data_IF_605070866388
#
_entry.id   IF_605070866388
#
_cell.length_a   1.000
_cell.length_b   1.000
_cell.length_c   1.000
_cell.angle_alpha   90.00
_cell.angle_beta   90.00
_cell.angle_gamma   90.00
#
_symmetry.space_group_name_H-M   'P 1'
#
loop_
_entity.id
_entity.type
_entity.pdbx_description
1 polymer ?
#
# COMPACT_ATOMS: atom_id res chain seq x y z
N UNK A 1 -9.25 6.43 23.70
CA UNK A 1 -8.91 4.79 23.90
C UNK A 1 -10.27 3.99 23.35
N UNK A 2 -11.48 3.63 24.68
CA UNK A 2 -12.47 3.04 24.26
C UNK A 2 -13.32 3.24 22.96
N UNK A 3 -13.46 4.39 22.39
CA UNK A 3 -14.22 4.71 21.27
C UNK A 3 -13.24 4.07 20.03
N UNK A 4 -11.69 4.25 20.13
CA UNK A 4 -11.06 4.60 18.86
C UNK A 4 -11.21 2.54 18.56
N UNK A 5 -10.83 2.23 19.94
CA UNK A 5 -11.31 0.83 19.87
C UNK A 5 -12.05 -0.37 19.35
N UNK A 6 -13.53 0.00 19.87
CA UNK A 6 -14.77 0.17 19.41
C UNK A 6 -14.85 0.41 17.89
N UNK A 7 -14.50 1.36 17.54
CA UNK A 7 -14.13 1.62 15.91
C UNK A 7 -13.58 0.58 15.18
N UNK A 8 -12.30 0.75 15.75
CA UNK A 8 -11.92 -0.47 15.00
C UNK A 8 -11.89 -2.13 14.95
N UNK A 9 -12.68 -2.54 16.25
CA UNK A 9 -13.21 -3.41 16.21
C UNK A 9 -15.06 -3.84 15.40
N UNK A 10 -15.51 -2.28 15.04
CA UNK A 10 -16.50 -2.64 14.33
C UNK A 10 -15.98 -2.84 12.88
N UNK A 11 -14.95 -1.99 12.18
CA UNK A 11 -14.34 -1.75 11.04
C UNK A 11 -13.91 -3.75 10.84
N UNK A 12 -13.59 -3.91 11.41
CA UNK A 12 -12.37 -5.13 11.51
C UNK A 12 -13.41 -6.42 11.09
N UNK A 13 -14.77 -6.33 12.21
CA UNK A 13 -16.45 -7.01 12.07
C UNK A 13 -16.86 -6.68 10.43
N UNK A 14 -17.48 -5.88 10.09
CA UNK A 14 -18.00 -5.35 9.25
C UNK A 14 -16.95 -5.74 8.26
N UNK A 15 -15.51 -5.33 7.47
CA UNK A 15 -15.12 -5.14 6.27
C UNK A 15 -14.92 -6.68 6.16
N UNK A 16 -14.30 -7.69 7.54
CA UNK A 16 -13.68 -9.10 7.42
C UNK A 16 -15.10 -9.75 6.33
N UNK A 17 -16.36 -9.75 7.20
CA UNK A 17 -17.81 -10.47 6.95
C UNK A 17 -17.69 -10.38 5.31
N UNK A 18 -17.67 -9.21 4.62
CA UNK A 18 -17.78 -8.77 3.49
C UNK A 18 -16.68 -9.47 2.45
N UNK A 19 -15.27 -9.59 2.87
CA UNK A 19 -14.19 -9.90 2.24
C UNK A 19 -14.13 -11.68 2.32
N UNK A 20 -14.48 -11.94 3.36
CA UNK A 20 -14.90 -12.76 3.20
C UNK A 20 -15.52 -13.84 2.42
N UNK A 21 -17.04 -13.33 1.92
CA UNK A 21 -17.69 -13.27 1.06
C UNK A 21 -16.94 -13.34 -0.56
N UNK A 22 -16.55 -12.39 -0.34
CA UNK A 22 -15.69 -11.51 -1.56
C UNK A 22 -14.86 -13.08 -2.38
N UNK A 23 -13.80 -13.18 -1.20
CA UNK A 23 -12.67 -14.18 -1.51
C UNK A 23 -13.41 -15.53 -1.94
N UNK A 24 -14.13 -15.86 -1.02
CA UNK A 24 -14.64 -17.62 -0.98
C UNK A 24 -15.62 -17.54 -2.62
N UNK A 25 -16.12 -16.25 -3.41
CA UNK A 25 -16.83 -16.29 -4.93
C UNK A 25 -15.65 -16.21 -5.92
N UNK A 26 -14.21 -15.59 -5.25
CA UNK A 26 -12.94 -15.76 -6.48
C UNK A 26 -12.38 -16.84 -7.10
N UNK A 27 -12.15 -17.07 -8.15
CA UNK A 27 -11.06 -17.66 -8.37
C UNK A 27 -9.42 -17.53 -8.14
N UNK A 28 -8.82 -18.49 -7.83
CA UNK A 28 -7.57 -18.67 -7.25
C UNK A 28 -6.62 -17.88 -8.72
N UNK A 29 -6.26 -17.11 -9.08
CA UNK A 29 -5.12 -16.92 -10.41
C UNK A 29 -4.31 -17.76 -10.07
N UNK A 30 -4.33 -18.95 -11.46
CA UNK A 30 -3.35 -20.19 -12.25
C UNK A 30 -2.12 -19.13 -12.12
N UNK A 31 -0.59 -20.08 -12.21
CA UNK A 31 0.88 -19.98 -12.53
C UNK A 31 1.40 -18.62 -11.61
N UNK A 32 0.75 -18.89 -10.24
CA UNK A 32 1.83 -18.45 -8.97
C UNK A 32 1.62 -19.57 -7.97
N UNK A 33 3.33 -19.99 -7.49
CA UNK A 33 3.34 -20.16 -6.28
C UNK A 33 3.51 -19.80 -4.84
N UNK A 34 2.77 -20.03 -4.15
CA UNK A 34 2.91 -18.77 -2.98
C UNK A 34 3.48 -20.05 -1.50
N UNK A 35 4.21 -19.17 -0.84
CA UNK A 35 5.30 -19.58 0.47
C UNK A 35 4.75 -18.60 1.40
N UNK A 36 4.56 -19.09 2.74
CA UNK A 36 4.89 -18.53 4.18
C UNK A 36 5.76 -18.24 4.66
N UNK A 37 6.35 -17.24 5.34
CA UNK A 37 7.49 -16.94 6.06
C UNK A 37 6.88 -16.24 7.21
N UNK A 38 7.42 -16.31 8.31
CA UNK A 38 7.78 -15.85 9.67
C UNK A 38 8.36 -14.93 9.54
N UNK A 39 8.58 -13.05 9.04
CA UNK A 39 9.73 -12.24 9.10
C UNK A 39 10.17 -12.10 10.37
N UNK A 40 9.77 -11.88 11.28
CA UNK A 40 10.18 -12.04 12.90
C UNK A 40 10.01 -13.08 13.68
N UNK A 41 11.21 -13.90 14.26
CA UNK A 41 10.85 -14.61 15.05
C UNK A 41 10.18 -15.07 16.82
N UNK A 42 9.39 -13.90 16.78
CA UNK A 42 8.37 -13.88 18.03
C UNK A 42 7.64 -14.11 17.89
N UNK A 43 6.43 -14.91 17.21
CA UNK A 43 5.21 -16.14 16.96
C UNK A 43 3.75 -14.91 17.02
N UNK A 44 4.51 -13.48 16.47
CA UNK A 44 3.02 -12.76 16.53
C UNK A 44 2.22 -13.06 15.48
N UNK A 45 1.39 -13.85 14.47
CA UNK A 45 0.17 -13.65 13.59
C UNK A 45 0.47 -12.99 12.73
N UNK A 46 1.01 -11.30 12.51
CA UNK A 46 1.29 -10.91 12.32
C UNK A 46 2.31 -10.44 11.64
N UNK A 47 3.24 -11.10 12.16
CA UNK A 47 4.42 -10.72 11.52
C UNK A 47 4.70 -12.19 10.95
N UNK A 48 3.45 -12.17 9.57
CA UNK A 48 3.96 -12.88 8.62
C UNK A 48 3.95 -12.22 7.21
N UNK A 49 4.24 -13.06 6.56
CA UNK A 49 4.37 -12.49 4.90
C UNK A 49 4.20 -13.76 4.13
N UNK A 50 3.50 -13.50 2.66
CA UNK A 50 3.19 -14.89 1.91
C UNK A 50 3.82 -14.02 0.80
N UNK A 51 5.00 -14.81 0.12
CA UNK A 51 5.74 -14.77 -1.38
C UNK A 51 5.45 -15.38 -2.10
N UNK A 52 4.81 -15.21 -3.31
CA UNK A 52 4.39 -14.97 -4.61
C UNK A 52 5.78 -15.52 -5.41
N UNK A 53 5.67 -16.41 -6.35
CA UNK A 53 6.52 -16.49 -7.59
C UNK A 53 5.83 -17.51 -8.59
N UNK A 54 6.21 -16.80 -10.01
CA UNK A 54 5.88 -17.63 -11.38
C UNK A 54 6.06 -19.08 -10.90
N UNK A 55 4.82 -19.69 -11.38
CA UNK A 55 5.56 -21.33 -11.20
C UNK A 55 5.96 -21.65 -12.30
N UNK A 56 7.25 -22.76 -12.28
CA UNK A 56 8.18 -23.14 -12.87
C UNK A 56 8.97 -22.29 -13.44
N UNK A 57 9.12 -21.11 -13.24
CA UNK A 57 10.09 -19.97 -13.55
C UNK A 57 11.25 -19.87 -12.72
N UNK A 58 12.67 -20.31 -13.23
CA UNK A 58 13.77 -20.03 -12.27
C UNK A 58 14.30 -18.70 -12.29
N UNK A 59 15.25 -18.68 -11.80
CA UNK A 59 16.49 -17.62 -11.85
C UNK A 59 16.16 -16.42 -10.85
N UNK A 60 16.31 -14.78 -11.01
CA UNK A 60 16.27 -13.98 -10.36
C UNK A 60 14.87 -13.26 -10.47
N UNK A 61 14.10 -12.88 -10.10
CA UNK A 61 12.79 -12.03 -10.65
C UNK A 61 12.66 -10.90 -9.98
N UNK A 62 12.48 -9.77 -10.89
CA UNK A 62 12.14 -8.55 -10.03
C UNK A 62 10.80 -8.78 -9.16
N UNK A 63 11.04 -7.81 -8.21
CA UNK A 63 10.60 -7.75 -7.02
C UNK A 63 9.38 -6.96 -7.00
N UNK A 64 8.26 -7.02 -6.40
CA UNK A 64 6.70 -6.48 -6.21
C UNK A 64 6.92 -6.20 -4.30
N UNK A 65 6.64 -5.31 -3.72
CA UNK A 65 5.91 -5.18 -2.50
C UNK A 65 4.60 -4.49 -2.43
N UNK A 66 3.78 -5.57 -1.87
CA UNK A 66 2.47 -5.04 -2.03
C UNK A 66 1.86 -5.11 -0.02
N UNK A 67 1.63 -3.56 -0.13
CA UNK A 67 1.07 -3.42 0.99
C UNK A 67 -0.46 -3.28 1.40
N UNK A 68 -1.33 -4.01 2.40
CA UNK A 68 -2.45 -4.18 2.06
C UNK A 68 -3.23 -2.85 2.55
N UNK A 69 -4.52 -2.43 2.29
CA UNK A 69 -5.21 -1.21 2.62
C UNK A 69 -5.95 -2.34 3.98
N UNK A 70 -7.21 -1.51 4.43
CA UNK A 70 -8.05 -1.60 5.41
C UNK A 70 -8.13 -0.87 6.68
N UNK A 71 -7.52 0.74 6.00
CA UNK A 71 -8.09 1.77 6.98
C UNK A 71 -6.69 1.59 8.53
N UNK A 72 -5.51 0.61 8.03
CA UNK A 72 -4.75 0.91 9.43
C UNK A 72 -5.01 -0.08 10.32
N UNK A 73 -6.73 -0.27 10.71
CA UNK A 73 -6.86 -1.32 11.80
C UNK A 73 -8.16 -2.69 11.11
N UNK A 74 -7.68 -2.85 9.68
CA UNK A 74 -7.65 -4.57 9.48
C UNK A 74 -7.17 -4.39 7.99
N UNK A 75 -7.26 -5.94 7.99
CA UNK A 75 -6.14 -6.87 7.10
C UNK A 75 -5.45 -7.54 7.54
N UNK A 76 -4.51 -8.40 6.63
CA UNK A 76 -3.92 -9.98 6.61
C UNK A 76 -3.12 -9.69 5.40
N UNK A 77 -1.85 -10.21 5.16
CA UNK A 77 -1.23 -10.81 3.92
C UNK A 77 -2.03 -11.39 3.03
N UNK A 78 -3.10 -12.45 3.30
CA UNK A 78 -4.24 -12.99 2.56
C UNK A 78 -5.12 -12.31 1.96
N UNK A 79 -5.60 -10.64 2.33
CA UNK A 79 -6.58 -9.82 2.08
C UNK A 79 -6.20 -9.28 0.45
N UNK A 80 -5.46 -9.58 -0.27
CA UNK A 80 -4.73 -9.22 -1.34
C UNK A 80 -4.30 -10.44 -2.07
N UNK A 81 -4.35 -11.39 -1.68
CA UNK A 81 -3.74 -12.45 -2.02
C UNK A 81 -3.72 -13.14 -3.76
N UNK A 82 -4.38 -12.82 -4.10
CA UNK A 82 -5.40 -12.90 -5.63
C UNK A 82 -4.68 -12.26 -6.36
N UNK A 83 -4.94 -11.04 -5.68
CA UNK A 83 -4.05 -9.66 -7.12
C UNK A 83 -2.69 -9.96 -6.84
N UNK A 84 -1.91 -10.06 -5.52
CA UNK A 84 -0.59 -10.77 -5.30
C UNK A 84 -0.08 -12.20 -6.48
N UNK A 85 -1.12 -12.78 -6.65
CA UNK A 85 -0.83 -14.18 -7.65
C UNK A 85 -1.00 -13.61 -9.01
N UNK A 86 -1.98 -12.99 -9.62
CA UNK A 86 -2.23 -12.25 -10.59
C UNK A 86 -0.78 -11.46 -10.95
N UNK A 87 0.16 -10.77 -10.09
CA UNK A 87 0.91 -9.93 -10.23
C UNK A 87 2.15 -11.22 -10.34
N UNK A 88 2.39 -11.99 -9.89
CA UNK A 88 3.45 -12.98 -9.73
C UNK A 88 3.01 -13.70 -11.15
N UNK A 89 1.70 -14.31 -11.32
CA UNK A 89 2.00 -15.11 -12.70
C UNK A 89 2.39 -14.39 -14.26
N UNK A 90 2.42 -12.99 -13.91
CA UNK A 90 2.97 -12.22 -15.04
C UNK A 90 4.28 -12.30 -15.31
N UNK A 91 5.47 -12.91 -14.41
CA UNK A 91 6.80 -12.74 -14.04
C UNK A 91 7.35 -12.59 -12.97
N UNK A 92 6.88 -11.76 -12.05
CA UNK A 92 7.36 -11.18 -10.88
C UNK A 92 7.28 -11.74 -9.47
N UNK A 93 8.45 -11.66 -9.02
CA UNK A 93 8.37 -12.04 -7.13
C UNK A 93 7.58 -11.57 -6.71
N UNK A 94 6.82 -11.29 -5.95
CA UNK A 94 5.55 -10.62 -5.01
C UNK A 94 5.51 -10.94 -3.31
N UNK A 95 6.19 -9.83 -2.62
CA UNK A 95 5.88 -10.05 -1.57
C UNK A 95 4.59 -9.23 -1.00
N UNK A 96 3.48 -10.16 0.01
CA UNK A 96 2.21 -9.71 0.55
C UNK A 96 2.60 -9.97 1.62
N UNK A 97 2.32 -8.94 2.89
CA UNK A 97 2.42 -8.92 4.03
C UNK A 97 1.66 -8.62 4.99
N UNK A 98 1.12 -9.02 6.38
CA UNK A 98 0.52 -8.61 6.90
C UNK A 98 1.87 -7.55 8.26
N UNK A 99 1.03 -6.74 8.48
CA UNK A 99 1.44 -5.38 9.73
C UNK A 99 0.25 -5.23 10.40
N UNK A 100 1.12 -5.45 12.33
CA UNK A 100 0.25 -5.44 13.01
C UNK A 100 -0.86 -4.33 13.24
N UNK A 101 -2.09 -4.10 13.36
CA UNK A 101 -2.82 -3.28 13.54
C UNK A 101 -2.98 -2.12 14.49
N UNK A 102 -3.93 -0.80 13.85
CA UNK A 102 -4.14 -0.34 14.74
C UNK A 102 -5.46 -0.38 15.39
N UNK A 103 -5.81 -0.29 16.82
CA UNK A 103 -5.07 0.73 18.15
C UNK A 103 -4.08 -0.29 18.51
N UNK A 104 -3.65 -1.81 18.46
CA UNK A 104 -2.90 -2.64 19.29
C UNK A 104 -1.40 -2.11 19.21
N UNK A 105 -1.10 -0.98 18.01
CA UNK A 105 0.37 -0.91 17.81
C UNK A 105 -0.28 1.04 16.68
N UNK A 106 1.05 1.82 17.26
CA UNK A 106 0.67 2.80 16.48
C UNK A 106 1.02 2.78 15.15
N UNK A 107 1.39 4.30 14.12
CA UNK A 107 1.44 4.14 12.92
C UNK A 107 3.01 3.64 12.74
N UNK A 108 3.84 3.98 13.83
CA UNK A 108 5.43 3.69 13.60
C UNK A 108 5.68 2.50 14.01
N UNK A 109 4.85 1.59 14.81
CA UNK A 109 5.02 0.18 15.08
C UNK A 109 4.90 -0.68 13.39
N UNK A 110 3.36 0.00 12.82
CA UNK A 110 3.34 -0.34 11.38
C UNK A 110 4.44 -0.55 10.66
N UNK A 111 4.77 0.61 10.11
CA UNK A 111 6.11 1.18 9.62
C UNK A 111 7.52 0.09 10.27
N UNK A 112 7.56 -0.01 11.14
CA UNK A 112 8.58 -0.95 11.58
C UNK A 112 8.26 -2.16 11.30
N UNK A 113 7.02 -2.84 11.50
CA UNK A 113 6.82 -3.69 10.91
C UNK A 113 6.93 -4.23 8.59
N UNK A 114 6.25 -2.81 8.29
CA UNK A 114 7.24 -3.01 6.83
C UNK A 114 8.69 -3.11 6.38
N UNK A 115 9.39 -2.48 7.80
CA UNK A 115 10.84 -2.55 7.56
C UNK A 115 11.09 -3.95 7.88
N UNK A 116 10.77 -4.47 8.64
CA UNK A 116 11.16 -5.54 9.26
C UNK A 116 10.77 -6.81 7.83
N UNK A 117 9.70 -6.57 7.64
CA UNK A 117 9.23 -7.53 6.60
C UNK A 117 10.39 -7.28 5.02
N UNK A 118 10.72 -6.05 4.59
CA UNK A 118 11.59 -5.78 3.88
C UNK A 118 13.01 -6.33 3.75
N UNK A 119 13.06 -6.12 5.24
CA UNK A 119 14.98 -6.96 5.85
C UNK A 119 14.94 -7.86 5.91
N UNK A 120 13.59 -8.72 6.05
CA UNK A 120 13.58 -10.28 5.87
C UNK A 120 13.74 -10.60 4.47
N UNK A 121 13.33 -10.06 3.33
CA UNK A 121 12.86 -10.63 1.82
C UNK A 121 15.18 -9.72 1.63
N UNK A 122 15.06 -8.49 2.20
CA UNK A 122 16.35 -8.25 1.29
C UNK A 122 17.60 -9.39 1.65
N UNK A 123 17.77 -9.73 3.37
CA UNK A 123 18.72 -10.78 3.09
C UNK A 123 18.50 -12.36 3.09
N UNK A 124 17.32 -12.72 2.98
CA UNK A 124 16.87 -13.84 1.75
C UNK A 124 16.64 -13.78 0.11
N UNK A 125 17.47 -12.46 -0.39
CA UNK A 125 16.78 -12.63 -1.69
C UNK A 125 17.50 -13.22 -2.28
N UNK A 126 18.83 -14.18 -2.31
CA UNK A 126 19.04 -15.13 -3.12
C UNK A 126 18.73 -16.57 -3.06
N UNK A 127 18.02 -16.87 -2.01
CA UNK A 127 16.86 -18.28 -1.78
C UNK A 127 15.66 -17.41 -2.15
N UNK A 128 15.13 -16.54 -2.02
CA UNK A 128 13.91 -16.02 -2.70
C UNK A 128 13.38 -15.89 -4.24
N UNK A 129 14.69 -15.88 -4.47
CA UNK A 129 15.15 -15.92 -6.63
C UNK A 129 14.62 -14.20 -6.87
N UNK A 130 14.81 -12.87 -5.99
CA UNK A 130 14.17 -12.31 -6.43
C UNK A 130 15.26 -11.01 -6.44
N UNK A 131 15.46 -9.49 -7.31
CA UNK A 131 15.97 -8.89 -7.29
C UNK A 131 15.53 -7.75 -6.50
N UNK A 132 16.50 -7.17 -5.53
CA UNK A 132 16.25 -6.29 -4.49
C UNK A 132 16.69 -5.01 -5.22
N UNK A 133 16.90 -4.74 -6.09
CA UNK A 133 17.89 -3.92 -6.74
C UNK A 133 16.63 -2.93 -7.44
N UNK A 134 15.92 -1.96 -7.68
CA UNK A 134 15.32 -1.50 -7.94
C UNK A 134 13.35 -2.07 -8.07
N UNK A 135 13.08 -2.27 -6.94
CA UNK A 135 11.78 -2.52 -6.39
C UNK A 135 10.73 -1.99 -7.11
N UNK A 136 9.31 -2.41 -6.95
CA UNK A 136 7.68 -1.60 -6.93
C UNK A 136 7.28 -1.87 -5.74
N UNK A 137 7.57 -0.25 -4.95
CA UNK A 137 6.34 -0.29 -3.92
C UNK A 137 4.95 -0.18 -3.78
N UNK A 138 3.89 -1.16 -3.72
CA UNK A 138 2.55 -0.72 -4.47
C UNK A 138 1.71 -0.99 -3.07
N UNK A 139 0.62 -0.68 -3.16
CA UNK A 139 -0.41 -0.93 -2.01
C UNK A 139 -1.73 0.06 -2.44
N UNK A 140 -2.77 0.10 -1.97
CA UNK A 140 -3.83 0.00 -1.66
C UNK A 140 -4.67 1.03 -0.62
N UNK A 141 -5.54 2.09 -0.98
CA UNK A 141 -5.73 3.25 0.02
C UNK A 141 -4.80 3.24 1.73
N UNK A 142 -4.92 2.68 2.72
CA UNK A 142 -4.17 2.58 3.85
C UNK A 142 -2.80 2.37 3.56
N UNK A 143 -2.72 0.86 2.75
CA UNK A 143 -1.74 0.12 1.96
C UNK A 143 -0.53 0.89 1.18
N UNK A 144 -1.47 2.13 0.51
CA UNK A 144 -0.76 2.48 -0.49
C UNK A 144 -0.27 4.19 0.70
N UNK A 145 -0.65 4.39 1.40
CA UNK A 145 -0.01 5.52 2.54
C UNK A 145 1.63 4.39 2.78
N UNK A 146 1.09 3.67 3.66
CA UNK A 146 2.22 2.64 4.07
C UNK A 146 3.53 2.84 2.87
N UNK A 147 3.33 2.08 1.76
CA UNK A 147 4.16 1.99 0.95
C UNK A 147 4.92 3.20 0.46
N UNK A 148 4.34 4.48 0.07
CA UNK A 148 4.82 5.82 0.00
C UNK A 148 5.78 6.26 0.82
N UNK A 149 4.99 6.01 1.83
CA UNK A 149 5.81 6.68 3.22
C UNK A 149 7.15 5.56 3.28
N UNK A 150 6.89 4.28 3.08
CA UNK A 150 8.07 3.54 2.91
C UNK A 150 9.36 3.93 1.99
N UNK A 151 8.53 3.91 0.65
CA UNK A 151 9.60 4.69 -0.38
C UNK A 151 10.56 5.84 0.44
N UNK A 152 9.77 6.85 0.75
CA UNK A 152 9.94 7.54 1.61
C UNK A 152 11.40 8.09 2.37
N UNK A 153 11.11 6.96 3.39
CA UNK A 153 11.89 6.46 4.24
C UNK A 153 13.31 5.98 3.81
N UNK A 154 13.14 5.47 2.80
CA UNK A 154 14.42 4.52 2.12
C UNK A 154 14.96 5.97 1.15
N UNK A 155 14.67 6.92 0.83
CA UNK A 155 15.12 7.79 0.37
C UNK A 155 15.48 8.85 1.95
N UNK A 156 15.56 8.70 2.68
CA UNK A 156 15.54 9.44 3.84
C UNK A 156 16.19 8.96 4.69
N UNK A 157 17.18 9.22 4.97
CA UNK A 157 18.40 8.54 6.24
C UNK A 157 17.30 9.35 7.93
N UNK A 158 16.93 10.75 7.58
CA UNK A 158 16.54 11.67 8.46
C UNK A 158 14.93 11.19 8.75
N UNK A 159 14.28 10.22 7.56
CA UNK A 159 12.79 9.87 8.09
C UNK A 159 13.09 8.67 8.34
N UNK A 160 14.26 7.82 8.21
CA UNK A 160 14.74 6.18 8.78
C UNK A 160 14.79 6.36 10.17
N UNK A 161 15.88 7.76 10.58
CA UNK A 161 16.35 7.60 12.31
C UNK A 161 14.77 8.17 13.20
N UNK A 162 13.82 8.95 12.34
CA UNK A 162 12.74 9.48 12.74
C UNK A 162 11.81 8.66 13.10
N UNK A 163 11.93 7.00 12.41
CA UNK A 163 10.87 6.19 12.24
C UNK A 163 11.63 5.07 13.03
N UNK A 164 12.96 5.05 13.48
CA UNK A 164 13.55 4.24 14.61
C UNK A 164 13.38 2.72 13.58
N UNK A 165 14.04 3.22 12.20
CA UNK A 165 13.89 1.65 11.47
C UNK A 165 15.25 1.53 10.90
N UNK A 166 15.34 0.38 10.40
CA UNK A 166 16.84 -0.17 10.06
C UNK A 166 16.38 -0.22 8.23
N UNK A 167 17.17 0.37 7.27
CA UNK A 167 16.97 0.38 5.49
C UNK A 167 17.42 -0.15 5.57
N UNK A 168 17.09 -2.01 4.57
CA UNK A 168 17.82 -2.92 4.03
C UNK A 168 18.15 -2.21 2.83
N UNK A 169 19.24 -2.93 2.04
CA UNK A 169 20.12 -2.91 1.10
C UNK A 169 19.09 -3.20 -0.29
N UNK A 170 17.80 -2.04 -0.38
CA UNK A 170 17.05 -2.20 -1.63
C UNK A 170 17.00 -0.62 -2.61
N UNK A 171 16.53 -1.05 -3.48
CA UNK A 171 16.61 0.35 -4.27
C UNK A 171 14.96 -0.13 -4.87
N UNK A 172 14.43 1.82 -4.84
CA UNK A 172 13.33 1.78 -5.37
C UNK A 172 12.98 2.10 -6.63
N UNK A 173 12.46 1.67 -7.87
CA UNK A 173 12.18 1.83 -9.10
C UNK A 173 11.08 2.85 -8.92
N UNK A 174 9.71 2.17 -8.26
CA UNK A 174 9.05 3.42 -9.03
C UNK A 174 7.85 2.80 -7.11
N UNK A 175 6.68 4.04 -7.61
CA UNK A 175 5.84 3.86 -6.64
C UNK A 175 4.35 3.60 -7.16
N UNK A 176 3.62 2.45 -7.01
CA UNK A 176 2.23 2.38 -7.64
C UNK A 176 1.02 1.93 -6.77
N UNK A 177 0.63 3.32 -6.73
CA UNK A 177 -0.85 3.38 -5.54
C UNK A 177 -2.01 2.97 -6.36
N UNK A 178 -2.84 2.34 -5.52
CA UNK A 178 -4.30 2.22 -5.82
C UNK A 178 -5.14 2.81 -4.65
N UNK A 179 -5.67 3.70 -5.62
CA UNK A 179 -6.81 4.39 -4.40
C UNK A 179 -5.94 4.98 -3.18
N UNK A 180 -4.88 5.87 -2.99
CA UNK A 180 -4.22 5.86 -1.86
C UNK A 180 -5.03 6.81 -1.12
N UNK A 181 -4.91 6.60 0.33
CA UNK A 181 -5.35 7.56 1.62
C UNK A 181 -4.02 8.10 2.25
N UNK A 182 -3.18 9.18 1.68
CA UNK A 182 -2.26 9.39 2.16
C UNK A 182 -2.19 10.56 2.97
N UNK A 183 -3.34 11.78 3.07
CA UNK A 183 -3.67 12.84 3.80
C UNK A 183 -4.46 12.24 5.08
N UNK A 184 -3.34 11.62 5.83
CA UNK A 184 -3.69 11.07 7.21
C UNK A 184 -4.81 11.86 8.07
N UNK A 185 -4.49 12.88 8.22
CA UNK A 185 -4.97 13.87 9.05
C UNK A 185 -6.41 15.01 8.72
N UNK A 186 -7.22 13.96 7.76
CA UNK A 186 -8.30 14.52 6.80
C UNK A 186 -8.95 13.33 6.14
N UNK A 187 -8.57 12.23 6.65
CA UNK A 187 -9.65 10.90 6.20
C UNK A 187 -10.82 11.21 5.94
N UNK A 188 -11.49 11.82 7.64
CA UNK A 188 -12.96 11.83 7.79
C UNK A 188 -13.51 12.97 7.44
N UNK A 189 -12.80 14.47 7.11
CA UNK A 189 -13.40 15.38 6.75
C UNK A 189 -14.68 15.41 5.95
N UNK A 190 -15.74 15.42 5.84
CA UNK A 190 -16.72 16.04 5.14
C UNK A 190 -16.57 15.93 3.52
N UNK A 191 -15.80 17.18 3.63
CA UNK A 191 -15.16 17.81 2.35
C UNK A 191 -14.18 16.92 1.48
N UNK A 192 -13.93 15.97 1.97
CA UNK A 192 -12.42 15.03 1.82
C UNK A 192 -13.33 13.69 1.58
N UNK A 193 -14.38 13.10 2.00
CA UNK A 193 -14.62 12.19 1.24
C UNK A 193 -16.60 12.14 1.09
N UNK A 194 -17.07 11.29 0.30
CA UNK A 194 -18.09 10.92 -0.33
C UNK A 194 -18.91 10.77 1.45
N UNK A 195 -20.35 10.76 1.43
CA UNK A 195 -20.97 10.60 2.47
C UNK A 195 -21.21 8.51 2.74
N UNK A 196 -19.75 8.24 3.13
CA UNK A 196 -20.01 6.76 3.11
C UNK A 196 -20.20 6.56 4.56
N UNK A 197 -20.65 5.71 5.55
CA UNK A 197 -21.24 5.10 6.84
C UNK A 197 -19.62 5.64 7.66
N UNK A 198 -18.63 5.35 7.15
CA UNK A 198 -17.17 5.45 7.87
C UNK A 198 -17.46 6.78 8.22
N UNK A 199 -17.58 7.51 7.27
CA UNK A 199 -17.10 9.35 6.92
C UNK A 199 -17.96 10.02 7.96
N UNK A 200 -18.76 9.42 8.96
CA UNK A 200 -19.32 10.33 10.11
C UNK A 200 -18.57 10.28 11.10
N UNK A 201 -17.37 9.56 11.20
CA UNK A 201 -16.14 9.38 12.45
C UNK A 201 -16.01 10.77 12.25
N UNK A 202 -15.83 11.06 13.68
CA UNK A 202 -15.06 12.84 13.65
C UNK A 202 -13.37 12.62 13.61
N UNK A 203 -12.68 13.27 12.65
CA UNK A 203 -10.97 12.66 12.83
C UNK A 203 -10.18 12.67 13.92
N UNK A 204 -10.47 13.13 14.70
CA UNK A 204 -9.83 13.04 16.34
C UNK A 204 -9.90 11.93 16.99
N UNK A 205 -11.32 11.24 16.18
CA UNK A 205 -11.23 10.16 16.60
C UNK A 205 -10.45 8.93 15.95
N UNK A 206 -10.19 9.13 14.76
CA UNK A 206 -8.98 8.61 13.78
C UNK A 206 -7.86 8.70 14.88
N UNK A 207 -7.61 10.14 14.53
CA UNK A 207 -5.88 10.18 14.74
C UNK A 207 -5.50 9.47 16.36
N UNK A 208 -6.81 9.27 17.18
CA UNK A 208 -6.37 8.83 18.71
C UNK A 208 -6.32 7.10 18.20
N UNK A 209 -6.54 6.79 17.04
CA UNK A 209 -6.43 5.01 16.89
C UNK A 209 -5.25 4.85 15.91
N UNK A 210 -4.65 5.91 15.70
CA UNK A 210 -3.37 5.42 15.21
C UNK A 210 -2.15 6.30 15.55
N UNK A 211 -2.47 7.34 16.46
CA UNK A 211 -1.31 8.09 17.50
C UNK A 211 -1.43 8.37 18.90
N UNK A 212 -2.73 7.30 19.14
CA UNK A 212 -3.24 7.13 20.68
C UNK A 212 -3.80 8.34 21.63
N UNK A 213 -3.81 8.65 22.72
CA UNK A 213 -4.61 9.81 23.28
C UNK A 213 -3.92 11.38 23.33
N UNK A 214 -2.76 11.78 22.44
CA UNK A 214 -2.75 13.04 22.17
C UNK A 214 -1.97 13.00 20.97
N UNK A 215 -2.64 12.80 19.99
CA UNK A 215 -2.20 12.62 18.48
C UNK A 215 -0.92 13.63 18.11
N UNK A 216 -1.48 14.93 18.46
CA UNK A 216 -0.61 15.99 17.88
C UNK A 216 0.92 16.13 18.90
N UNK A 217 1.06 15.36 19.83
CA UNK A 217 2.31 14.93 20.84
C UNK A 217 3.16 14.10 20.25
N UNK A 218 2.46 13.32 19.28
CA UNK A 218 3.06 11.76 18.64
C UNK A 218 4.12 12.26 17.87
N UNK A 219 5.40 11.91 17.91
CA UNK A 219 7.03 12.27 17.96
C UNK A 219 6.35 12.06 16.05
N UNK A 220 5.99 11.09 15.37
CA UNK A 220 5.66 10.94 14.06
C UNK A 220 4.01 11.93 13.38
N UNK A 221 3.64 12.19 14.00
CA UNK A 221 2.58 12.82 13.76
C UNK A 221 2.38 13.67 12.51
N UNK A 222 3.70 14.68 12.80
CA UNK A 222 3.96 15.72 11.96
C UNK A 222 4.93 14.99 10.71
N UNK A 223 5.03 14.28 10.09
CA UNK A 223 5.59 13.17 9.31
C UNK A 223 4.80 11.72 8.60
N UNK A 224 3.70 11.97 8.73
CA UNK A 224 2.64 10.99 8.67
C UNK A 224 1.71 11.52 7.31
N UNK A 225 1.45 12.67 7.11
CA UNK A 225 1.07 13.01 6.19
C UNK A 225 1.78 12.80 4.40
N UNK A 226 1.49 13.04 3.03
CA UNK A 226 1.72 13.12 1.92
C UNK A 226 2.89 14.33 2.27
N UNK A 227 2.45 15.48 2.32
CA UNK A 227 3.02 16.49 2.00
C UNK A 227 4.53 16.86 3.04
N UNK A 228 4.14 15.86 3.99
CA UNK A 228 5.20 15.84 5.77
C UNK A 228 6.19 14.88 5.40
N UNK A 229 6.11 13.81 5.08
CA UNK A 229 6.82 12.81 5.12
C UNK A 229 7.77 12.90 3.52
N UNK A 230 7.33 13.85 2.35
CA UNK A 230 7.94 14.10 0.96
C UNK A 230 8.74 15.33 0.97
N UNK A 231 8.52 16.64 2.27
CA UNK A 231 9.28 17.58 2.15
C UNK A 231 10.60 17.28 1.87
N UNK A 232 11.27 18.07 1.04
CA UNK A 232 12.95 18.03 0.51
C UNK A 232 13.31 17.09 -0.20
N UNK A 233 12.15 15.91 -0.26
CA UNK A 233 12.23 14.78 -1.40
C UNK A 233 12.61 15.13 -3.01
N UNK A 234 12.93 14.24 -3.87
CA UNK A 234 12.63 14.00 -4.93
C UNK A 234 12.05 12.42 -4.79
N UNK A 235 10.94 12.20 -5.67
CA UNK A 235 10.40 11.02 -5.70
C UNK A 235 11.14 9.90 -6.86
N UNK A 236 11.17 9.12 -6.76
CA UNK A 236 11.13 8.05 -8.11
C UNK A 236 9.80 7.74 -8.99
N UNK A 237 9.66 7.05 -10.11
CA UNK A 237 8.82 7.57 -10.76
C UNK A 237 7.29 6.98 -9.99
N UNK A 238 6.51 7.92 -9.79
CA UNK A 238 5.07 7.60 -9.14
C UNK A 238 3.61 7.05 -10.10
N UNK A 239 2.81 5.85 -10.16
CA UNK A 239 1.68 5.70 -10.99
C UNK A 239 0.57 5.82 -9.48
N UNK A 240 -0.39 6.35 -9.73
CA UNK A 240 -1.69 6.88 -8.96
C UNK A 240 -2.81 6.40 -10.15
N UNK A 241 -3.72 5.21 -9.45
CA UNK A 241 -5.16 4.26 -9.63
C UNK A 241 -5.97 4.73 -9.10
N UNK A 242 -6.86 5.27 -9.72
CA UNK A 242 -8.26 5.84 -9.00
C UNK A 242 -9.46 5.40 -10.01
N UNK A 243 -10.90 6.26 -9.27
CA UNK A 243 -11.86 6.13 -10.29
C UNK A 243 -12.95 7.20 -9.51
N UNK A 244 -13.35 7.86 -10.17
CA UNK A 244 -14.12 9.18 -9.67
C UNK A 244 -15.37 8.42 -8.63
N UNK A 245 -15.85 7.09 -9.19
CA UNK A 245 -17.28 6.95 -7.80
C UNK A 245 -16.51 6.31 -6.51
N UNK A 246 -15.03 6.50 -6.87
CA UNK A 246 -14.42 6.19 -4.96
C UNK A 246 -15.25 7.09 -4.05
N UNK A 247 -14.98 6.65 -2.92
CA UNK A 247 -15.32 7.32 -1.46
C UNK A 247 -14.35 8.21 -1.09
N UNK A 248 -13.02 7.96 -1.55
CA UNK A 248 -11.72 8.65 -1.35
C UNK A 248 -11.21 9.58 -2.89
N UNK A 249 -12.22 9.63 -3.68
CA UNK A 249 -12.00 10.15 -4.96
C UNK A 249 -10.80 11.32 -4.85
N UNK A 250 -11.95 12.53 -3.61
CA UNK A 250 -10.95 13.50 -3.53
C UNK A 250 -9.39 13.74 -2.85
N UNK A 251 -9.03 12.18 -2.30
CA UNK A 251 -7.82 12.38 -1.81
C UNK A 251 -6.56 11.96 -3.22
N UNK A 252 -7.66 10.94 -3.95
CA UNK A 252 -6.87 10.48 -5.12
C UNK A 252 -6.70 12.04 -6.18
N UNK A 253 -7.39 13.13 -6.17
CA UNK A 253 -7.52 14.13 -7.11
C UNK A 253 -6.53 14.95 -6.15
N UNK A 254 -6.38 15.24 -5.35
CA UNK A 254 -5.59 16.41 -4.47
C UNK A 254 -4.13 15.54 -4.47
N UNK A 255 -4.08 14.52 -4.25
CA UNK A 255 -2.66 13.62 -4.60
C UNK A 255 -1.62 13.79 -5.66
N UNK A 256 -3.11 13.69 -7.13
CA UNK A 256 -2.30 13.82 -8.25
C UNK A 256 -2.19 15.37 -8.73
N UNK A 257 -2.62 16.08 -8.23
CA UNK A 257 -2.34 17.55 -8.19
C UNK A 257 -1.15 17.79 -7.86
N UNK A 258 -0.93 17.24 -6.50
CA UNK A 258 0.36 17.34 -6.06
C UNK A 258 1.78 16.96 -6.95
N UNK A 259 1.42 15.55 -7.21
CA UNK A 259 2.87 14.99 -7.62
C UNK A 259 2.66 15.54 -8.70
N UNK A 260 1.84 15.89 -9.54
CA UNK A 260 1.83 16.61 -10.82
C UNK A 260 2.75 17.96 -10.73
N UNK A 261 2.55 19.08 -9.73
CA UNK A 261 3.23 19.97 -9.48
C UNK A 261 4.78 19.46 -8.78
N UNK A 262 5.03 18.60 -8.34
CA UNK A 262 6.47 17.88 -7.71
C UNK A 262 7.23 17.53 -9.66
N UNK A 263 5.98 16.73 -10.44
CA UNK A 263 6.83 16.54 -11.43
C UNK A 263 7.60 17.58 -12.02
N UNK A 264 6.39 18.54 -12.07
CA UNK A 264 7.30 20.16 -13.26
C UNK A 264 7.97 20.91 -12.35
N UNK A 265 8.59 20.55 -11.06
CA UNK A 265 9.47 21.46 -10.25
C UNK A 265 10.17 20.00 -10.24
N UNK A 266 10.38 19.16 -10.91
CA UNK A 266 11.86 18.23 -10.86
C UNK A 266 12.22 17.14 -9.49
N UNK A 267 10.79 17.62 -8.46
CA UNK A 267 10.90 16.66 -7.42
C UNK A 267 10.08 14.87 -7.40
N UNK A 268 9.63 14.79 -8.61
CA UNK A 268 9.37 13.68 -9.09
C UNK A 268 9.61 12.99 -9.96
N UNK A 269 10.61 11.84 -10.57
CA UNK A 269 11.15 12.13 -11.97
C UNK A 269 9.92 11.42 -13.47
N UNK A 270 8.70 11.03 -12.96
CA UNK A 270 7.39 10.67 -13.57
C UNK A 270 6.44 10.81 -12.34
N UNK A 271 5.67 10.93 -13.03
CA UNK A 271 4.15 11.02 -12.49
C UNK A 271 2.69 10.04 -13.72
N UNK A 272 2.47 9.33 -13.25
CA UNK A 272 1.03 8.50 -13.74
C UNK A 272 -0.13 8.50 -13.63
N UNK A 273 -1.27 8.95 -13.95
CA UNK A 273 -2.16 9.16 -13.51
C UNK A 273 -3.53 8.17 -13.92
N UNK A 274 -3.60 6.86 -13.57
CA UNK A 274 -4.58 6.39 -14.39
C UNK A 274 -6.35 6.59 -13.74
N UNK A 275 -6.63 7.28 -14.04
CA UNK A 275 -8.18 7.71 -13.84
C UNK A 275 -9.67 7.76 -14.01
N UNK A 276 -9.96 6.60 -13.95
CA UNK A 276 -11.31 6.20 -14.14
C UNK A 276 -12.33 7.04 -13.69
N UNK A 277 -13.15 8.00 -15.33
CA UNK A 277 -14.49 8.56 -14.88
C UNK A 277 -15.38 7.72 -14.98
N UNK A 278 -16.68 8.35 -14.36
CA UNK A 278 -18.16 7.35 -14.51
C UNK A 278 -18.98 7.87 -15.88
N UNK A 279 -18.29 8.15 -16.55
CA UNK A 279 -18.79 8.39 -17.74
C UNK A 279 -18.46 6.67 -18.55
N UNK A 280 -17.13 6.71 -18.44
CA UNK A 280 -15.99 5.76 -19.13
C UNK A 280 -16.22 4.45 -18.57
N UNK A 281 -17.33 3.63 -17.67
CA UNK A 281 -17.47 2.86 -17.10
C UNK A 281 -18.19 2.09 -17.40
N UNK A 282 -17.33 0.68 -17.48
CA UNK A 282 -18.68 -0.72 -18.13
C UNK A 282 -19.27 -0.94 -16.97
N UNK A 283 -18.59 -0.85 -15.86
CA UNK A 283 -19.03 -1.20 -14.53
C UNK A 283 -18.79 -0.03 -13.16
N UNK A 284 -19.54 -0.24 -12.55
CA UNK A 284 -19.83 0.21 -11.43
C UNK A 284 -18.24 0.29 -10.83
N UNK A 285 -17.46 0.73 -11.11
CA UNK A 285 -15.87 0.82 -10.52
C UNK A 285 -15.99 1.77 -8.67
N UNK A 286 -15.22 1.16 -8.02
CA UNK A 286 -15.35 1.74 -6.63
C UNK A 286 -14.18 1.73 -5.95
N UNK A 287 -13.94 1.76 -4.53
CA UNK A 287 -12.55 2.11 -3.81
C UNK A 287 -11.83 0.40 -4.01
N UNK A 288 -10.35 0.33 -4.70
CA UNK A 288 -9.61 -0.23 -4.83
C UNK A 288 -10.04 -1.53 -5.80
N UNK A 289 -10.63 -1.02 -6.56
CA UNK A 289 -11.48 -2.19 -7.60
C UNK A 289 -10.54 -3.50 -8.40
N UNK A 290 -9.12 -2.33 -8.62
CA UNK A 290 -8.59 -3.41 -9.41
C UNK A 290 -8.14 -3.96 -8.73
N UNK A 291 -8.35 -4.48 -7.26
CA UNK A 291 -7.36 -5.22 -6.61
C UNK A 291 -8.33 -6.38 -6.37
N UNK A 292 -9.68 -5.79 -5.53
CA UNK A 292 -10.48 -6.38 -5.00
C UNK A 292 -11.44 -7.30 -6.02
N UNK A 293 -11.22 -6.61 -7.30
CA UNK A 293 -11.86 -7.22 -8.32
C UNK A 293 -10.62 -7.59 -9.55
N UNK A 294 -9.54 -8.42 -8.93
CA UNK A 294 -8.61 -8.07 -9.90
C UNK A 294 -8.74 -8.82 -11.78
N UNK A 295 -9.98 -9.52 -11.48
CA UNK A 295 -10.75 -10.86 -12.92
C UNK A 295 -10.79 -9.35 -14.01
N UNK A 296 -11.84 -8.65 -13.73
CA UNK A 296 -12.60 -7.54 -14.58
C UNK A 296 -11.18 -6.77 -15.14
N UNK A 297 -11.87 -6.52 -16.87
CA UNK A 297 -11.25 -6.08 -17.92
C UNK A 297 -10.91 -4.47 -17.80
N UNK A 298 -11.22 -3.53 -17.03
CA UNK A 298 -10.84 -2.69 -16.34
C UNK A 298 -9.70 -3.09 -15.66
N UNK A 299 -9.88 -3.77 -14.45
CA UNK A 299 -8.61 -4.50 -13.50
C UNK A 299 -7.45 -4.62 -14.12
N UNK A 300 -7.55 -5.52 -15.24
CA UNK A 300 -6.52 -6.27 -15.65
C UNK A 300 -5.62 -5.34 -16.03
N UNK A 301 -6.61 -4.34 -17.38
CA UNK A 301 -6.02 -3.13 -18.24
C UNK A 301 -4.69 -2.52 -17.18
N UNK A 302 -5.33 -2.21 -15.66
CA UNK A 302 -4.62 -0.92 -14.73
C UNK A 302 -3.63 -1.77 -14.30
N UNK A 303 -3.72 -2.76 -13.59
CA UNK A 303 -3.01 -4.14 -13.47
C UNK A 303 -1.79 -4.04 -14.25
N UNK A 304 -1.97 -4.31 -15.71
CA UNK A 304 -0.86 -4.53 -16.74
C UNK A 304 -0.03 -3.52 -16.62
N UNK A 305 -0.75 -2.44 -17.03
CA UNK A 305 -0.15 -1.03 -17.00
C UNK A 305 0.80 -0.71 -16.20
N UNK A 306 0.55 -1.23 -14.65
CA UNK A 306 1.37 -0.88 -13.58
C UNK A 306 2.37 -1.52 -13.57
N UNK A 307 2.63 -2.78 -14.26
CA UNK A 307 3.75 -3.57 -14.77
C UNK A 307 4.38 -3.28 -15.25
N UNK A 308 3.81 -2.71 -16.79
CA UNK A 308 4.30 -2.31 -17.85
C UNK A 308 5.31 -0.91 -17.26
N UNK A 309 4.72 -0.25 -16.37
CA UNK A 309 5.26 1.17 -15.43
C UNK A 309 6.45 0.83 -14.84
N UNK A 310 6.13 -0.40 -14.09
CA UNK A 310 7.52 -1.05 -13.51
C UNK A 310 8.50 -0.89 -14.33
N UNK A 311 8.33 -1.95 -15.55
CA UNK A 311 9.39 -2.44 -16.66
C UNK A 311 9.68 -1.49 -16.98
N UNK A 312 9.30 -0.16 -17.53
CA UNK A 312 10.14 1.06 -17.95
C UNK A 312 10.75 1.86 -16.92
N UNK A 313 10.32 1.71 -15.65
CA UNK A 313 11.23 2.75 -14.36
C UNK A 313 12.41 1.63 -13.73
N UNK A 314 12.49 0.32 -13.92
CA UNK A 314 13.98 -0.33 -13.93
C UNK A 314 14.48 -0.04 -14.91
N UNK A 315 14.16 0.14 -16.51
CA UNK A 315 14.99 -0.17 -17.34
C UNK A 315 15.66 0.83 -17.55
N UNK A 316 15.88 2.25 -16.80
CA UNK A 316 15.99 3.42 -16.62
C UNK A 316 17.22 3.71 -15.63
N UNK A 317 16.96 2.45 -14.79
CA UNK A 317 18.30 3.00 -13.30
C UNK A 317 19.24 1.51 -13.65
N UNK A 318 19.51 1.03 -14.75
CA UNK A 318 20.24 0.13 -15.14
C UNK A 318 21.01 0.74 -15.77
#
# INVERSE_FOLDING_TARGET
MLVAGLFAKYVRYDTKRHDDVRIARQTPPAGAEVREYDYLPDGDPMHKLNFYRPEGREGVLPLIVNVHGGAWVYGDKDLNKYYCMYLASKGYCVMGMSYRLAPDTDIGGQVSDVFAALNFVAENAAELGCDTDGIMLTGDSAGGHLASLAACIILSPQLAEAYGVHVPDVSVACVAMSHPVCEIHSVFRRRDCEPARFCRLPQHVFDNVLFGRRPRRHPLYGLSAFMEYTDGLSLPPVMLIGCERDVYTRHTQYLAALLSSMEKEGRCEKFVLDFVKAADESRKLRHVYNIVHYEWPESVRVNDASLAFFDESRRKNK
#
